data_IF_690815649709
#
_entry.id   IF_690815649709
#
_cell.length_a   1.000
_cell.length_b   1.000
_cell.length_c   1.000
_cell.angle_alpha   90.00
_cell.angle_beta   90.00
_cell.angle_gamma   90.00
#
_symmetry.space_group_name_H-M   'P 1'
#
loop_
_entity.id
_entity.type
_entity.pdbx_description
1 polymer ?
#
# COMPACT_ATOMS: atom_id res chain seq x y z
N UNK A 1 -27.84 2.80 8.76
CA UNK A 1 -28.35 2.98 7.64
C UNK A 1 -28.08 2.22 6.51
N UNK A 2 -28.55 1.18 6.34
CA UNK A 2 -28.07 0.74 5.25
C UNK A 2 -28.43 0.86 4.07
N UNK A 3 -27.56 1.46 3.39
CA UNK A 3 -27.72 2.41 2.16
C UNK A 3 -28.12 2.13 1.13
N UNK A 4 -27.84 0.64 0.99
CA UNK A 4 -28.03 -0.40 -0.54
C UNK A 4 -29.03 -1.63 -0.59
N UNK A 5 -30.00 -1.44 0.21
CA UNK A 5 -30.73 -2.55 0.22
C UNK A 5 -31.64 -3.01 -1.03
N UNK A 6 -32.30 -2.01 -1.63
CA UNK A 6 -32.70 -1.86 -3.06
C UNK A 6 -32.73 -1.29 -4.30
N UNK A 7 -31.60 -0.45 -4.54
CA UNK A 7 -30.70 0.15 -5.69
C UNK A 7 -30.24 -0.82 -6.58
N UNK A 8 -30.44 -0.74 -7.63
CA UNK A 8 -29.65 -1.54 -9.78
C UNK A 8 -28.42 -1.13 -8.95
N UNK A 9 -27.62 -1.72 -9.61
CA UNK A 9 -26.30 -0.96 -9.56
C UNK A 9 -25.49 0.02 -10.14
N UNK A 10 -26.31 0.51 -11.45
CA UNK A 10 -26.26 1.38 -12.23
C UNK A 10 -27.16 3.02 -11.10
N UNK A 11 -27.77 2.70 -10.60
CA UNK A 11 -28.05 3.94 -9.53
C UNK A 11 -27.01 4.25 -8.33
N UNK A 12 -26.27 3.08 -7.98
CA UNK A 12 -25.62 2.83 -6.50
C UNK A 12 -24.24 4.28 -7.89
N UNK A 13 -24.00 3.62 -8.55
CA UNK A 13 -22.80 4.36 -9.59
C UNK A 13 -22.92 5.94 -9.77
N UNK A 14 -24.50 5.72 -10.35
CA UNK A 14 -24.78 7.43 -10.36
C UNK A 14 -24.63 7.98 -9.68
N UNK A 15 -25.26 7.56 -8.27
CA UNK A 15 -25.47 8.12 -6.44
C UNK A 15 -23.51 8.42 -6.02
N UNK A 16 -22.44 7.58 -6.50
CA UNK A 16 -21.31 7.95 -5.83
C UNK A 16 -19.83 8.59 -6.88
N UNK A 17 -20.86 8.81 -7.92
CA UNK A 17 -20.50 10.29 -9.15
C UNK A 17 -20.85 11.50 -8.95
N UNK A 18 -21.99 11.42 -8.04
CA UNK A 18 -23.02 12.72 -7.74
C UNK A 18 -22.06 13.43 -6.49
N UNK A 19 -21.66 12.35 -5.79
CA UNK A 19 -21.04 12.46 -4.20
C UNK A 19 -19.38 13.11 -4.72
N UNK A 20 -18.61 12.56 -5.90
CA UNK A 20 -17.45 12.84 -6.33
C UNK A 20 -16.58 11.87 -5.84
N UNK A 21 -17.07 10.84 -5.28
CA UNK A 21 -16.28 9.57 -5.07
C UNK A 21 -15.65 8.99 -6.39
N UNK A 22 -13.85 9.00 -6.09
CA UNK A 22 -13.00 8.80 -7.32
C UNK A 22 -13.39 7.04 -7.67
N UNK A 23 -14.56 7.26 -8.64
CA UNK A 23 -14.32 5.43 -9.04
C UNK A 23 -13.80 6.01 -10.42
N UNK A 24 -13.09 4.75 -10.81
CA UNK A 24 -12.44 4.79 -12.60
C UNK A 24 -13.37 4.54 -13.57
N UNK A 25 -13.31 5.96 -14.52
CA UNK A 25 -14.30 6.06 -15.53
C UNK A 25 -14.40 4.15 -16.13
N UNK A 26 -12.94 3.89 -16.38
CA UNK A 26 -13.69 2.39 -17.17
C UNK A 26 -14.87 1.72 -16.44
N UNK A 27 -14.53 1.64 -15.07
CA UNK A 27 -15.61 0.75 -14.02
C UNK A 27 -16.95 1.12 -14.07
N UNK A 28 -16.75 2.82 -14.45
CA UNK A 28 -18.41 3.55 -14.44
C UNK A 28 -18.71 2.98 -15.62
N UNK A 29 -18.10 3.28 -17.04
CA UNK A 29 -18.48 2.80 -17.79
C UNK A 29 -19.12 0.95 -17.93
N UNK A 30 -18.17 0.47 -17.87
CA UNK A 30 -18.31 -1.06 -17.68
C UNK A 30 -19.69 -1.40 -16.87
N UNK A 31 -19.88 -0.93 -15.77
CA UNK A 31 -20.51 -1.58 -14.91
C UNK A 31 -21.91 -0.42 -15.24
N UNK A 32 -22.45 0.74 -15.85
CA UNK A 32 -23.54 1.15 -16.57
C UNK A 32 -23.74 1.11 -17.28
N UNK A 33 -23.20 0.86 -18.09
CA UNK A 33 -23.58 0.55 -19.86
C UNK A 33 -23.41 -0.55 -20.11
N UNK A 34 -22.34 -1.46 -19.90
CA UNK A 34 -22.18 -2.80 -20.24
C UNK A 34 -22.16 -3.97 -19.73
N UNK A 35 -22.52 -3.30 -18.35
CA UNK A 35 -22.54 -4.78 -17.35
C UNK A 35 -23.56 -5.68 -17.01
N UNK A 36 -24.11 -6.91 -17.91
CA UNK A 36 -24.88 -7.42 -18.67
C UNK A 36 -25.72 -8.44 -17.52
N UNK A 37 -26.89 -8.43 -16.97
CA UNK A 37 -27.47 -9.15 -15.46
C UNK A 37 -27.89 -10.26 -16.52
N UNK A 38 -27.62 -10.79 -17.66
CA UNK A 38 -27.67 -12.49 -17.92
C UNK A 38 -26.45 -13.11 -17.45
N UNK A 39 -25.36 -12.35 -17.35
CA UNK A 39 -23.84 -13.09 -16.75
C UNK A 39 -24.04 -12.99 -14.79
N UNK A 40 -24.65 -12.19 -14.55
CA UNK A 40 -24.91 -11.82 -13.05
C UNK A 40 -26.03 -13.22 -12.42
N UNK A 41 -26.86 -13.11 -13.46
CA UNK A 41 -27.77 -13.98 -12.96
C UNK A 41 -27.14 -15.23 -13.15
N UNK A 42 -26.55 -15.52 -13.94
CA UNK A 42 -26.08 -17.49 -14.03
C UNK A 42 -25.25 -17.41 -13.14
N UNK A 43 -24.00 -16.33 -12.93
CA UNK A 43 -23.26 -16.88 -12.20
C UNK A 43 -23.63 -17.42 -10.66
N UNK A 44 -24.43 -15.99 -10.27
CA UNK A 44 -25.10 -16.00 -8.73
C UNK A 44 -26.40 -17.12 -8.84
N UNK A 45 -26.84 -17.83 -9.71
CA UNK A 45 -27.68 -18.90 -9.72
C UNK A 45 -27.52 -20.06 -10.17
N UNK A 46 -25.44 -20.38 -10.64
CA UNK A 46 -24.92 -21.12 -10.85
C UNK A 46 -25.46 -22.44 -12.39
N UNK A 47 -26.28 -21.83 -12.98
CA UNK A 47 -26.86 -22.62 -13.64
C UNK A 47 -26.51 -22.44 -15.33
N UNK A 48 -25.27 -23.01 -15.58
CA UNK A 48 -24.85 -22.78 -16.79
C UNK A 48 -25.07 -23.56 -18.06
N UNK A 49 -25.55 -24.99 -17.80
CA UNK A 49 -25.76 -25.89 -18.50
C UNK A 49 -26.55 -25.47 -19.69
N UNK A 50 -27.39 -24.28 -19.94
CA UNK A 50 -28.08 -23.86 -20.81
C UNK A 50 -27.36 -22.70 -21.69
N UNK A 51 -26.31 -22.03 -21.45
CA UNK A 51 -25.22 -21.11 -22.01
C UNK A 51 -24.72 -22.49 -23.13
N UNK A 52 -24.03 -23.18 -22.61
CA UNK A 52 -23.02 -24.37 -23.94
C UNK A 52 -23.93 -25.08 -24.64
N UNK A 53 -25.14 -24.65 -24.53
CA UNK A 53 -26.13 -25.06 -25.69
C UNK A 53 -26.23 -24.24 -26.91
N UNK A 54 -25.78 -22.92 -26.89
CA UNK A 54 -25.41 -22.29 -28.05
C UNK A 54 -24.38 -21.72 -27.85
N UNK A 55 -23.19 -21.66 -29.51
CA UNK A 55 -22.16 -21.52 -29.17
C UNK A 55 -22.23 -20.45 -29.57
N UNK A 56 -22.98 -19.36 -29.57
CA UNK A 56 -23.15 -17.97 -29.22
C UNK A 56 -23.62 -17.10 -28.20
N UNK A 57 -24.14 -18.08 -27.41
CA UNK A 57 -24.13 -17.60 -26.45
C UNK A 57 -23.44 -17.87 -25.25
N UNK A 58 -22.70 -19.16 -25.39
CA UNK A 58 -21.47 -19.57 -24.73
C UNK A 58 -20.06 -18.24 -25.29
N UNK A 59 -19.87 -18.32 -26.32
CA UNK A 59 -19.13 -16.77 -26.30
C UNK A 59 -18.76 -15.71 -25.91
N UNK A 60 -20.62 -15.19 -26.10
CA UNK A 60 -20.86 -13.72 -25.42
C UNK A 60 -20.23 -14.00 -23.85
N UNK A 61 -20.82 -15.01 -23.17
CA UNK A 61 -20.58 -15.44 -22.03
C UNK A 61 -19.39 -14.84 -21.64
N UNK A 62 -18.44 -15.93 -22.41
CA UNK A 62 -17.03 -16.20 -22.08
C UNK A 62 -16.05 -14.78 -22.05
N UNK A 63 -16.47 -14.03 -23.16
CA UNK A 63 -15.85 -12.66 -23.49
C UNK A 63 -16.37 -11.59 -22.06
N UNK A 64 -18.00 -11.58 -22.23
CA UNK A 64 -18.03 -10.73 -20.91
C UNK A 64 -17.67 -10.77 -19.47
N UNK A 65 -17.18 -12.39 -19.13
CA UNK A 65 -16.80 -12.99 -18.39
C UNK A 65 -15.19 -12.71 -18.16
N UNK A 66 -14.70 -12.67 -18.93
CA UNK A 66 -13.23 -12.07 -19.18
C UNK A 66 -12.83 -10.54 -18.77
N UNK A 67 -13.85 -9.85 -19.12
CA UNK A 67 -13.64 -8.34 -19.01
C UNK A 67 -14.23 -8.04 -17.48
N UNK A 68 -15.23 -8.57 -17.20
CA UNK A 68 -15.30 -8.35 -15.49
C UNK A 68 -14.47 -9.28 -15.29
N UNK A 69 -13.80 -9.99 -15.29
CA UNK A 69 -12.51 -9.98 -14.25
C UNK A 69 -11.46 -9.31 -14.85
N UNK A 70 -11.27 -8.70 -15.69
CA UNK A 70 -10.18 -7.99 -16.40
C UNK A 70 -9.99 -6.64 -15.64
N UNK A 71 -11.55 -5.65 -14.93
CA UNK A 71 -12.12 -4.85 -14.55
C UNK A 71 -11.87 -5.04 -13.05
N UNK A 72 -12.39 -6.29 -12.58
CA UNK A 72 -11.85 -6.18 -10.91
C UNK A 72 -10.36 -6.15 -10.73
N UNK A 73 -9.09 -7.20 -11.81
CA UNK A 73 -7.63 -6.98 -11.48
C UNK A 73 -7.48 -5.43 -11.50
N UNK A 74 -7.73 -4.79 -12.56
CA UNK A 74 -7.22 -3.44 -12.95
C UNK A 74 -7.73 -2.85 -11.54
N UNK A 75 -9.54 -2.62 -11.12
CA UNK A 75 -9.25 -1.82 -10.21
C UNK A 75 -8.55 -2.47 -8.67
N UNK A 76 -8.76 -3.60 -8.67
CA UNK A 76 -8.23 -3.98 -7.39
C UNK A 76 -6.29 -3.87 -7.43
N UNK A 77 -5.80 -3.52 -9.10
CA UNK A 77 -4.14 -3.30 -8.69
C UNK A 77 -3.80 -2.20 -8.98
N UNK A 78 -4.42 -1.18 -8.49
CA UNK A 78 -4.19 0.29 -8.49
C UNK A 78 -4.73 0.59 -7.04
N UNK A 79 -6.05 0.08 -6.31
CA UNK A 79 -6.79 0.44 -5.10
C UNK A 79 -6.56 0.16 -3.74
N UNK A 80 -6.25 -1.64 -4.29
CA UNK A 80 -5.90 -2.57 -2.77
C UNK A 80 -4.62 -2.10 -2.78
N UNK A 81 -4.92 -1.69 -0.98
CA UNK A 81 -4.66 -1.31 0.03
C UNK A 81 -3.20 -2.53 0.73
N UNK A 82 -4.01 -3.65 0.05
CA UNK A 82 -3.56 -4.95 0.62
C UNK A 82 -2.76 -5.78 -0.44
N UNK A 83 -2.88 -5.31 -1.67
CA UNK A 83 -2.28 -5.63 -2.86
C UNK A 83 -0.82 -4.73 -2.23
N UNK A 84 -0.66 -3.20 -2.48
CA UNK A 84 0.28 -2.83 -2.43
C UNK A 84 0.89 -2.77 -1.30
N UNK A 85 0.84 -3.39 0.02
CA UNK A 85 1.65 -3.68 1.54
C UNK A 85 1.95 -4.89 0.68
N UNK A 86 1.15 -5.94 -0.02
CA UNK A 86 1.91 -7.52 -0.25
C UNK A 86 3.25 -6.94 -1.19
N UNK A 87 3.15 -6.37 -2.50
CA UNK A 87 4.35 -5.58 -3.26
C UNK A 87 5.16 -5.28 -2.33
N UNK A 88 4.90 -4.38 -1.56
CA UNK A 88 5.60 -3.55 -0.45
C UNK A 88 6.91 -4.63 0.14
N UNK A 89 6.41 -5.43 0.96
CA UNK A 89 6.44 -6.71 1.74
C UNK A 89 7.73 -7.97 1.27
N UNK A 90 6.68 -8.18 0.07
CA UNK A 90 7.62 -9.13 -0.50
C UNK A 90 8.52 -9.11 -1.65
N UNK A 91 9.14 -10.28 -1.10
CA UNK A 91 10.81 -10.07 -1.94
C UNK A 91 11.96 -8.71 -1.52
N UNK A 92 11.34 -8.22 -0.38
CA UNK A 92 12.03 -6.57 0.16
C UNK A 92 13.59 -6.82 0.19
N UNK A 93 14.13 -7.35 1.19
CA UNK A 93 15.06 -7.94 1.83
C UNK A 93 15.95 -8.87 0.63
N UNK A 94 15.22 -9.54 0.08
CA UNK A 94 15.61 -10.32 -0.78
C UNK A 94 16.53 -9.24 -2.64
N UNK A 95 15.75 -8.47 -2.61
CA UNK A 95 15.71 -7.49 -4.06
C UNK A 95 16.98 -6.66 -3.41
N UNK A 96 16.65 -5.90 -2.39
CA UNK A 96 17.92 -5.19 -2.04
C UNK A 96 19.11 -5.65 -1.68
N UNK A 97 19.49 -7.06 -0.83
CA UNK A 97 20.55 -7.63 -0.58
C UNK A 97 21.43 -7.89 -2.15
N UNK A 98 20.59 -8.13 -3.10
CA UNK A 98 21.46 -8.13 -4.54
C UNK A 98 21.72 -7.20 -5.30
N UNK A 99 20.80 -5.98 -4.82
CA UNK A 99 21.24 -4.54 -4.82
C UNK A 99 22.59 -3.87 -4.38
N UNK A 100 22.38 -3.46 -3.11
CA UNK A 100 23.09 -3.45 -2.60
C UNK A 100 24.50 -3.94 -1.49
N UNK A 101 25.59 -3.95 -2.05
CA UNK A 101 26.36 -5.17 -1.80
C UNK A 101 27.47 -4.57 -0.46
N UNK A 102 25.86 -3.99 0.53
CA UNK A 102 27.39 -3.23 1.71
C UNK A 102 26.69 -4.93 2.87
N UNK A 103 27.70 -4.77 3.42
CA UNK A 103 28.18 -6.28 4.45
C UNK A 103 26.50 -6.32 5.59
N UNK A 104 27.07 -5.09 6.16
CA UNK A 104 26.08 -4.80 7.89
C UNK A 104 24.81 -4.88 6.66
N UNK A 105 24.15 -3.83 6.85
CA UNK A 105 22.62 -3.58 6.80
C UNK A 105 22.09 -3.59 5.28
N UNK A 106 22.28 -4.04 4.03
CA UNK A 106 21.91 -4.13 2.74
C UNK A 106 20.65 -3.02 2.26
N UNK A 107 19.49 -3.21 2.69
CA UNK A 107 18.51 -2.13 3.19
C UNK A 107 17.86 -1.38 3.88
N UNK A 108 18.81 -0.64 4.61
CA UNK A 108 18.65 -0.21 5.69
C UNK A 108 18.56 1.53 5.05
N UNK A 109 19.20 1.72 3.86
CA UNK A 109 18.77 3.23 3.02
C UNK A 109 17.70 2.86 2.39
N UNK A 110 17.19 1.82 1.97
CA UNK A 110 15.66 1.41 1.45
C UNK A 110 14.28 1.86 2.40
N UNK A 111 14.93 1.28 3.51
CA UNK A 111 13.87 1.24 4.06
C UNK A 111 13.72 2.64 4.53
N UNK A 112 14.72 3.14 5.21
CA UNK A 112 15.11 4.99 5.23
C UNK A 112 13.77 5.79 4.45
N UNK A 113 14.37 5.31 3.09
CA UNK A 113 13.81 6.31 1.89
C UNK A 113 12.53 6.27 1.90
N UNK A 114 11.59 4.93 2.16
CA UNK A 114 10.59 4.70 2.06
C UNK A 114 10.01 5.77 3.27
N UNK A 115 10.34 5.31 4.45
CA UNK A 115 10.18 6.19 6.02
C UNK A 115 10.16 7.80 5.81
N UNK A 116 11.08 8.25 4.81
CA UNK A 116 10.92 9.80 4.88
C UNK A 116 10.08 10.48 3.86
N UNK A 117 10.03 8.95 3.26
CA UNK A 117 8.82 9.76 1.45
C UNK A 117 9.53 10.09 0.52
N UNK A 118 10.81 9.57 0.17
CA UNK A 118 11.89 10.01 -0.36
C UNK A 118 11.71 8.74 -1.76
N UNK A 119 11.50 7.36 -1.37
CA UNK A 119 11.38 6.61 -2.13
C UNK A 119 10.74 6.47 -4.00
N UNK A 120 11.03 6.40 -4.41
CA UNK A 120 9.90 6.32 -5.88
C UNK A 120 9.73 4.85 -5.83
N UNK A 121 8.45 4.86 -6.65
CA UNK A 121 7.60 3.27 -6.57
C UNK A 121 7.02 3.60 -8.03
N UNK A 122 7.60 2.25 -8.57
CA UNK A 122 6.41 2.39 -9.89
C UNK A 122 5.61 1.22 -9.54
N UNK A 123 4.04 2.17 -9.78
CA UNK A 123 3.04 1.46 -10.33
C UNK A 123 2.60 0.26 -11.63
N UNK A 124 1.49 0.14 -11.43
CA UNK A 124 1.20 0.01 -12.98
C UNK A 124 0.59 0.91 -13.75
N UNK A 125 0.66 2.21 -13.65
CA UNK A 125 -0.03 3.68 -14.50
C UNK A 125 0.69 4.68 -13.82
N UNK A 126 1.66 4.80 -12.47
CA UNK A 126 2.03 5.96 -11.98
C UNK A 126 3.16 5.75 -11.38
N UNK A 127 4.27 6.80 -11.51
CA UNK A 127 5.49 6.70 -10.50
C UNK A 127 4.76 7.18 -9.48
N UNK A 128 4.93 6.66 -8.42
CA UNK A 128 4.78 7.44 -7.04
C UNK A 128 5.50 7.85 -5.84
N UNK A 129 5.22 7.92 -4.71
CA UNK A 129 6.15 7.84 -3.48
C UNK A 129 5.54 6.96 -2.29
N UNK A 130 5.60 6.19 -1.29
CA UNK A 130 5.32 5.91 -0.48
C UNK A 130 4.92 6.68 0.75
N UNK A 131 3.85 6.94 1.62
CA UNK A 131 3.89 7.74 2.61
C UNK A 131 4.95 6.88 3.74
N UNK A 132 5.31 7.89 4.40
CA UNK A 132 5.52 7.20 5.72
C UNK A 132 4.73 6.52 6.73
N UNK A 133 3.72 7.05 7.15
CA UNK A 133 2.67 6.70 7.70
C UNK A 133 1.91 5.15 7.12
N UNK A 134 1.90 5.03 5.99
CA UNK A 134 1.19 4.15 5.49
C UNK A 134 2.43 2.77 5.50
N UNK A 135 3.62 3.29 5.22
CA UNK A 135 4.66 1.76 5.06
C UNK A 135 4.71 1.17 6.78
N UNK A 136 4.99 2.60 7.75
CA UNK A 136 4.80 2.24 9.18
C UNK A 136 3.79 1.23 9.45
N UNK A 137 2.38 1.65 8.94
CA UNK A 137 1.30 0.89 9.27
C UNK A 137 1.44 -0.48 8.79
N UNK A 138 2.15 -0.79 7.47
CA UNK A 138 1.79 -1.87 7.12
C UNK A 138 2.68 -2.55 7.32
N UNK A 139 3.91 -2.56 8.24
CA UNK A 139 5.08 -3.12 9.28
C UNK A 139 4.60 -3.57 10.52
N UNK A 140 3.94 -2.22 11.29
CA UNK A 140 3.68 -2.83 12.91
C UNK A 140 2.40 -2.61 12.86
N UNK A 141 0.94 -2.85 12.63
CA UNK A 141 -0.06 -2.75 12.48
C UNK A 141 -0.70 -4.37 12.56
N UNK A 142 -1.09 -4.76 13.72
CA UNK A 142 -1.48 -6.48 13.67
C UNK A 142 -2.89 -6.46 12.24
N UNK A 143 -3.72 -6.14 12.27
CA UNK A 143 -4.41 -5.88 11.12
C UNK A 143 -4.35 -5.79 9.99
N UNK A 144 -2.87 -5.32 9.46
CA UNK A 144 -1.70 -5.81 8.07
C UNK A 144 -1.45 -7.27 8.47
N UNK A 145 -0.88 -7.67 9.58
CA UNK A 145 -0.21 -8.89 9.90
C UNK A 145 -1.20 -9.95 9.57
N UNK A 146 -2.57 -9.88 9.85
CA UNK A 146 -3.35 -10.84 9.97
C UNK A 146 -4.12 -11.09 8.12
N UNK A 147 -4.16 -9.97 7.53
CA UNK A 147 -4.19 -10.11 6.26
C UNK A 147 -3.28 -10.27 5.49
N UNK A 148 -1.41 -10.45 5.62
CA UNK A 148 -1.01 -11.02 4.61
C UNK A 148 -0.23 -12.54 5.22
N UNK A 149 -0.43 -12.84 6.54
CA UNK A 149 -0.90 -14.65 7.19
C UNK A 149 -2.07 -15.37 6.04
N UNK A 150 -3.41 -14.46 5.54
CA UNK A 150 -3.75 -15.27 4.86
C UNK A 150 -3.90 -15.13 3.39
N UNK A 151 -2.66 -14.59 3.41
CA UNK A 151 -2.28 -14.75 1.41
C UNK A 151 -1.08 -15.21 1.45
N UNK A 152 -0.15 -15.34 2.13
CA UNK A 152 1.15 -16.28 2.23
C UNK A 152 1.82 -16.21 3.60
N UNK A 153 2.92 -16.76 3.56
CA UNK A 153 3.92 -16.51 5.07
C UNK A 153 4.52 -15.30 5.67
N UNK A 154 4.08 -15.01 6.59
CA UNK A 154 4.33 -13.74 7.40
C UNK A 154 5.46 -13.63 7.74
N UNK A 155 7.00 -14.75 7.16
CA UNK A 155 7.67 -14.67 7.66
C UNK A 155 9.07 -13.19 7.15
N UNK A 156 8.44 -12.76 5.95
CA UNK A 156 8.77 -11.69 5.63
C UNK A 156 8.91 -10.81 6.05
N UNK A 157 7.37 -10.16 6.21
CA UNK A 157 6.60 -8.99 7.48
C UNK A 157 7.26 -9.15 8.83
N UNK A 158 7.40 -10.59 9.21
CA UNK A 158 7.91 -10.55 10.79
C UNK A 158 9.34 -9.60 10.36
N UNK A 159 10.21 -10.44 9.71
CA UNK A 159 12.00 -9.99 9.41
C UNK A 159 11.84 -8.44 9.20
N UNK A 160 11.04 -8.19 7.93
CA UNK A 160 11.54 -6.53 7.82
C UNK A 160 10.71 -5.70 8.88
N UNK A 161 9.96 -5.84 9.54
CA UNK A 161 9.57 -5.30 11.35
C UNK A 161 10.33 -5.33 11.78
N UNK A 162 11.02 -6.65 11.88
CA UNK A 162 12.04 -7.12 13.01
C UNK A 162 13.60 -6.04 13.08
N UNK A 163 13.76 -5.47 11.87
CA UNK A 163 14.59 -4.87 11.13
C UNK A 163 14.12 -3.18 11.39
N UNK A 164 12.93 -3.00 10.99
CA UNK A 164 12.97 -1.45 11.35
C UNK A 164 12.66 -1.19 12.73
N UNK A 165 12.56 -2.17 13.89
CA UNK A 165 12.41 -1.96 14.86
C UNK A 165 13.50 -2.13 15.68
N UNK A 166 14.69 -2.51 15.30
CA UNK A 166 16.12 -2.79 15.62
C UNK A 166 16.88 -1.56 15.73
N UNK A 167 17.44 -1.68 16.88
CA UNK A 167 18.61 -0.52 17.49
C UNK A 167 19.20 0.02 16.07
N UNK A 168 19.97 -1.46 15.69
CA UNK A 168 20.72 -0.73 14.47
C UNK A 168 20.28 0.22 13.48
N UNK A 169 18.69 0.09 12.62
CA UNK A 169 18.41 0.79 11.77
C UNK A 169 17.95 2.36 12.45
N UNK A 170 17.67 2.12 14.31
CA UNK A 170 17.32 3.29 14.41
C UNK A 170 18.81 4.40 14.94
N UNK A 171 19.90 3.44 15.36
CA UNK A 171 20.92 4.28 14.80
C UNK A 171 21.22 4.66 13.58
N UNK A 172 21.10 4.27 12.22
CA UNK A 172 21.33 4.73 10.94
C UNK A 172 20.32 5.47 10.49
N UNK A 173 19.11 5.80 11.39
CA UNK A 173 18.22 6.76 11.00
C UNK A 173 18.68 7.92 11.83
N UNK A 174 19.22 7.80 12.87
CA UNK A 174 19.08 9.16 13.76
C UNK A 174 20.94 9.36 12.64
N UNK A 175 21.57 9.21 12.95
CA UNK A 175 23.09 9.36 11.76
C UNK A 175 22.71 10.29 10.46
N UNK A 176 21.84 9.45 9.84
CA UNK A 176 21.20 10.12 8.53
C UNK A 176 20.58 11.37 8.55
N UNK A 177 19.71 11.34 9.50
CA UNK A 177 18.66 12.93 9.72
C UNK A 177 20.04 13.91 10.15
N UNK A 178 21.05 13.46 10.88
CA UNK A 178 21.92 13.85 11.33
C UNK A 178 22.61 14.63 10.25
N UNK A 179 23.35 13.90 9.69
CA UNK A 179 23.96 14.02 8.68
C UNK A 179 23.48 15.52 7.64
N UNK A 180 22.23 15.01 7.12
CA UNK A 180 21.31 16.04 6.62
C UNK A 180 21.58 17.47 6.99
N UNK A 181 21.40 17.30 8.64
CA UNK A 181 21.34 18.15 9.56
C UNK A 181 22.30 19.24 9.34
N UNK A 182 23.18 18.89 9.41
CA UNK A 182 24.79 18.86 9.72
C UNK A 182 25.43 19.61 8.16
N UNK A 183 25.22 18.90 7.10
CA UNK A 183 25.35 19.88 5.64
C UNK A 183 24.36 20.45 5.18
N UNK A 184 23.28 20.70 5.63
CA UNK A 184 22.38 21.44 4.95
C UNK A 184 21.47 20.98 3.66
N UNK A 185 21.19 19.81 3.53
CA UNK A 185 21.47 19.78 2.60
C UNK A 185 20.50 17.88 2.66
N UNK A 186 19.24 17.96 1.87
CA UNK A 186 18.54 16.84 1.79
C UNK A 186 17.12 16.54 2.70
N UNK A 187 17.64 17.88 3.44
CA UNK A 187 16.09 17.98 4.81
C UNK A 187 15.00 18.64 3.74
N UNK A 188 14.82 19.15 2.90
CA UNK A 188 13.66 19.46 2.27
C UNK A 188 12.67 18.66 1.65
N UNK A 189 13.54 17.25 1.18
CA UNK A 189 12.62 16.42 0.68
C UNK A 189 12.11 15.23 1.54
N UNK A 190 12.64 15.86 2.93
CA UNK A 190 11.74 14.96 4.09
C UNK A 190 10.49 14.99 4.65
N UNK A 191 9.50 14.15 4.28
CA UNK A 191 8.15 14.11 4.68
C UNK A 191 7.68 14.74 6.12
N UNK A 192 7.34 15.62 6.16
CA UNK A 192 6.99 15.78 8.17
C UNK A 192 6.33 14.59 8.51
N UNK A 193 5.45 14.03 7.41
CA UNK A 193 4.33 12.27 7.93
C UNK A 193 5.43 11.54 8.78
N UNK A 194 6.84 11.73 8.67
CA UNK A 194 7.73 10.87 9.38
C UNK A 194 7.39 11.02 10.42
N UNK A 195 7.64 12.55 11.64
CA UNK A 195 7.30 12.51 12.53
C UNK A 195 6.24 12.18 13.04
N UNK A 196 5.35 11.92 12.71
CA UNK A 196 4.06 11.43 13.32
C UNK A 196 4.34 9.34 13.15
N UNK A 197 5.14 9.06 11.95
CA UNK A 197 5.60 7.66 12.14
C UNK A 197 6.43 7.64 13.87
N UNK A 198 7.43 8.31 14.04
CA UNK A 198 8.03 8.19 15.40
C UNK A 198 7.27 8.03 16.68
N UNK A 199 6.33 9.58 16.39
CA UNK A 199 5.45 9.29 17.54
C UNK A 199 4.74 8.35 17.66
N UNK A 200 4.59 7.91 16.70
CA UNK A 200 3.00 6.51 16.73
C UNK A 200 4.57 5.02 17.36
N UNK A 201 5.50 4.87 16.77
CA UNK A 201 6.19 3.84 17.90
C UNK A 201 6.66 4.28 19.57
N UNK A 202 6.38 5.62 19.96
CA UNK A 202 6.91 5.30 21.34
C UNK A 202 5.27 4.21 22.16
N UNK A 203 4.40 4.09 21.25
CA UNK A 203 3.46 3.24 21.85
C UNK A 203 3.62 1.93 21.18
N UNK A 204 4.20 1.59 20.74
CA UNK A 204 4.75 0.18 20.37
C UNK A 204 5.66 -0.66 21.45
N UNK A 205 5.62 -1.95 21.40
CA UNK A 205 6.29 -2.85 22.11
C UNK A 205 7.77 -2.62 21.96
N UNK A 206 8.51 -1.43 22.17
CA UNK A 206 10.11 -1.69 21.59
C UNK A 206 10.86 -1.20 22.78
N UNK A 207 12.07 -1.82 22.66
CA UNK A 207 13.06 -1.77 23.77
C UNK A 207 13.41 -0.35 23.82
N UNK A 208 13.70 -0.22 25.69
CA UNK A 208 14.56 0.89 25.74
C UNK A 208 15.14 1.58 25.62
N UNK A 209 16.68 1.10 24.41
CA UNK A 209 17.28 1.30 23.63
C UNK A 209 16.91 2.20 22.27
N UNK A 210 16.02 1.60 21.71
CA UNK A 210 15.44 1.88 20.74
C UNK A 210 14.36 3.46 21.20
N UNK A 211 13.59 3.21 22.11
CA UNK A 211 13.11 4.47 22.65
C UNK A 211 14.18 5.66 23.08
N UNK A 212 15.26 5.51 23.35
CA UNK A 212 16.16 6.28 23.54
C UNK A 212 16.55 7.20 22.20
N UNK A 213 16.68 6.19 21.21
CA UNK A 213 17.54 6.62 19.48
C UNK A 213 15.71 7.22 18.95
N UNK A 214 14.10 6.58 19.41
CA UNK A 214 13.81 7.43 18.68
C UNK A 214 13.52 9.22 19.34
N UNK A 215 13.97 8.78 20.65
CA UNK A 215 13.56 10.19 20.90
C UNK A 215 14.99 11.60 20.38
N UNK A 216 15.58 10.70 20.03
CA UNK A 216 16.96 11.66 19.60
C UNK A 216 16.51 11.67 17.91
N UNK A 217 15.73 10.65 17.17
CA UNK A 217 15.24 10.52 15.71
C UNK A 217 14.36 11.90 16.01
N UNK A 218 13.37 11.88 16.79
CA UNK A 218 12.38 12.64 17.03
C UNK A 218 12.69 14.35 17.18
N UNK A 219 13.76 14.96 17.67
CA UNK A 219 14.61 15.85 17.97
C UNK A 219 15.73 16.55 17.04
N UNK A 220 15.86 15.49 15.99
CA UNK A 220 16.17 15.81 14.93
C UNK A 220 15.17 16.41 13.56
N UNK A 221 14.24 15.53 13.70
CA UNK A 221 12.95 15.91 13.22
C UNK A 221 12.66 17.00 13.48
N UNK A 222 12.70 17.71 14.77
CA UNK A 222 12.04 18.99 14.57
C UNK A 222 12.88 19.74 14.39
N UNK A 223 13.83 19.52 14.29
CA UNK A 223 15.05 20.58 13.82
C UNK A 223 14.89 20.86 12.20
N UNK A 224 14.86 19.93 11.73
CA UNK A 224 14.42 19.78 10.12
C UNK A 224 13.14 20.15 9.77
N UNK A 225 12.08 20.24 10.89
CA UNK A 225 10.89 20.90 11.08
C UNK A 225 11.02 22.57 10.72
N UNK A 226 12.18 22.89 11.76
CA UNK A 226 12.34 24.16 11.99
C UNK A 226 13.28 24.68 10.92
N UNK A 227 13.73 23.82 10.16
CA UNK A 227 14.97 24.27 8.86
C UNK A 227 14.16 24.56 7.75
N UNK A 228 13.28 23.61 7.41
CA UNK A 228 11.75 23.59 6.05
C UNK A 228 11.00 25.14 6.46
N UNK A 229 11.03 25.64 7.80
CA UNK A 229 9.93 26.91 6.97
C UNK A 229 10.69 27.91 7.05
N UNK A 230 12.13 28.27 7.12
CA UNK A 230 13.21 28.80 6.69
C UNK A 230 13.53 29.34 5.49
#
# INVERSE_FOLDING_TARGET
MTIYINDVLKDKIQHLQDIQVDIYPEAVEYFMYYFNNIIRNRIAHGNYKAIFNDSVAAEIFSHELLLDMSVLIHMLSRKSETDRMYRFVSGYKKYYTKLIKSEEHPCFGALFNDMIGEKIILNYDSIDKNRPLQVAYWLVNPYYERIYESVGDKTELIELRTQFLSKEFWEYTVNALTDRIENNYGYQSIKMEFLSVINGLFKCNITPEVKTLLGKANAAMQKIRQMQIQ
#
